data_IF_351245035171
#
_entry.id   IF_351245035171
#
_cell.length_a   1.000
_cell.length_b   1.000
_cell.length_c   1.000
_cell.angle_alpha   90.00
_cell.angle_beta   90.00
_cell.angle_gamma   90.00
#
_symmetry.space_group_name_H-M   'P 1'
#
loop_
_entity.id
_entity.type
_entity.pdbx_description
1 polymer ?
#
# COMPACT_ATOMS: atom_id res chain seq x y z
N UNK A 1 -37.75 -22.42 29.97
CA UNK A 1 -36.09 -22.20 30.28
C UNK A 1 -35.46 -22.52 28.57
N UNK A 2 -36.61 -23.64 27.94
CA UNK A 2 -36.11 -23.49 26.46
C UNK A 2 -35.46 -22.31 25.37
N UNK A 3 -36.58 -21.14 25.81
CA UNK A 3 -36.52 -20.16 24.82
C UNK A 3 -35.21 -19.05 25.30
N UNK A 4 -35.01 -18.51 26.38
CA UNK A 4 -34.14 -18.31 26.87
C UNK A 4 -32.17 -18.55 26.31
N UNK A 5 -32.53 -20.40 26.50
CA UNK A 5 -31.03 -20.67 25.90
C UNK A 5 -31.59 -20.62 24.20
N UNK A 6 -32.06 -20.26 23.63
CA UNK A 6 -32.03 -19.97 22.04
C UNK A 6 -31.75 -18.69 21.41
N UNK A 7 -32.59 -17.66 22.62
CA UNK A 7 -31.75 -16.32 22.45
C UNK A 7 -30.09 -16.04 22.69
N UNK A 8 -29.75 -16.38 23.84
CA UNK A 8 -28.74 -16.36 24.72
C UNK A 8 -27.25 -17.01 23.08
N UNK A 9 -27.96 -17.73 22.92
CA UNK A 9 -27.05 -19.18 22.04
C UNK A 9 -27.08 -17.90 20.71
N UNK A 10 -28.00 -17.55 20.12
CA UNK A 10 -28.23 -17.00 19.14
C UNK A 10 -27.03 -15.65 19.10
N UNK A 11 -27.52 -14.37 20.44
CA UNK A 11 -26.16 -14.02 20.88
C UNK A 11 -25.27 -14.02 20.73
N UNK A 12 -24.57 -15.30 21.11
CA UNK A 12 -23.22 -15.26 21.55
C UNK A 12 -22.73 -15.54 19.48
N UNK A 13 -23.38 -16.67 18.89
CA UNK A 13 -22.75 -16.74 17.57
C UNK A 13 -22.90 -15.42 17.01
N UNK A 14 -23.25 -14.51 16.85
CA UNK A 14 -23.81 -13.03 16.22
C UNK A 14 -22.24 -12.27 17.00
N UNK A 15 -21.97 -12.25 18.05
CA UNK A 15 -20.97 -11.47 18.96
C UNK A 15 -20.06 -12.12 18.41
N UNK A 16 -19.52 -13.83 18.04
CA UNK A 16 -18.68 -14.07 17.53
C UNK A 16 -17.93 -14.35 16.53
N UNK A 17 -19.35 -13.88 15.40
CA UNK A 17 -19.11 -13.22 14.04
C UNK A 17 -18.42 -12.28 13.60
N UNK A 18 -18.77 -10.79 14.77
CA UNK A 18 -18.83 -10.19 14.72
C UNK A 18 -17.41 -9.34 15.15
N UNK A 19 -17.06 -10.02 16.19
CA UNK A 19 -15.43 -10.03 16.92
C UNK A 19 -14.18 -10.73 16.10
N UNK A 20 -15.28 -11.34 14.90
CA UNK A 20 -13.89 -12.55 14.19
C UNK A 20 -13.45 -11.92 13.08
N UNK A 21 -13.63 -10.33 12.69
CA UNK A 21 -12.82 -9.41 12.07
C UNK A 21 -11.51 -8.77 12.20
N UNK A 22 -10.94 -9.11 12.39
CA UNK A 22 -9.27 -8.72 11.85
C UNK A 22 -9.22 -7.79 11.26
N UNK A 23 -8.98 -6.36 11.87
CA UNK A 23 -9.39 -5.32 10.62
C UNK A 23 -7.33 -5.98 10.00
N UNK A 24 -7.34 -6.46 8.73
CA UNK A 24 -6.04 -6.28 7.79
C UNK A 24 -5.54 -5.14 8.06
N UNK A 25 -4.43 -5.00 9.04
CA UNK A 25 -3.59 -3.88 9.41
C UNK A 25 -3.62 -2.50 7.66
N UNK A 26 -4.34 -2.22 6.95
CA UNK A 26 -4.10 -1.06 6.11
C UNK A 26 -2.84 -0.28 6.41
N UNK A 27 -1.71 -1.07 6.33
CA UNK A 27 -0.44 0.09 7.01
C UNK A 27 -0.29 1.12 5.53
N UNK A 28 -0.99 2.48 5.85
CA UNK A 28 -0.72 3.46 4.48
C UNK A 28 1.24 3.39 4.95
N UNK A 29 1.78 3.71 4.17
CA UNK A 29 3.07 3.59 3.58
C UNK A 29 3.45 4.91 3.77
N UNK A 30 4.26 5.42 4.85
CA UNK A 30 4.56 6.84 5.26
C UNK A 30 6.16 7.06 4.19
N UNK A 31 6.10 7.86 3.09
CA UNK A 31 7.05 8.51 3.01
C UNK A 31 7.96 9.67 3.62
N UNK A 32 9.16 9.52 3.08
CA UNK A 32 9.47 10.89 3.47
C UNK A 32 9.47 11.95 2.62
N UNK A 33 9.07 13.46 3.04
CA UNK A 33 9.28 15.03 2.04
C UNK A 33 10.08 15.20 1.33
N UNK A 34 11.25 14.55 1.09
CA UNK A 34 12.40 15.26 0.49
C UNK A 34 12.29 14.64 -1.15
N UNK A 35 12.49 15.42 -2.18
CA UNK A 35 12.69 14.78 -3.44
C UNK A 35 14.04 14.85 -3.56
N UNK A 36 14.55 13.59 -4.67
CA UNK A 36 15.59 13.98 -5.37
C UNK A 36 15.28 14.70 -6.89
N UNK A 37 16.24 15.00 -7.38
CA UNK A 37 16.46 15.81 -8.26
C UNK A 37 16.42 14.98 -9.57
N UNK A 38 14.60 14.57 -9.55
CA UNK A 38 14.61 13.40 -11.21
C UNK A 38 14.30 14.14 -12.33
N UNK A 39 14.82 13.78 -13.31
CA UNK A 39 14.36 14.70 -14.65
C UNK A 39 13.26 13.33 -14.81
N UNK A 40 13.49 12.46 -15.51
CA UNK A 40 11.99 11.06 -15.69
C UNK A 40 12.36 9.65 -14.95
N UNK A 41 11.61 8.87 -14.94
CA UNK A 41 11.50 7.45 -14.85
C UNK A 41 11.31 6.42 -15.79
N UNK A 42 11.89 5.26 -15.75
CA UNK A 42 11.54 4.33 -16.53
C UNK A 42 10.89 3.31 -15.62
N UNK A 43 9.75 2.67 -15.85
CA UNK A 43 9.32 1.34 -15.49
C UNK A 43 9.06 0.19 -16.25
N UNK A 44 9.35 -1.16 -15.92
CA UNK A 44 8.98 -2.46 -16.52
C UNK A 44 8.16 -2.68 -17.03
N UNK A 45 6.68 -2.26 -16.84
CA UNK A 45 5.03 -1.98 -17.08
C UNK A 45 5.15 -1.35 -18.42
N UNK A 46 6.09 -0.32 -18.80
CA UNK A 46 6.05 0.90 -19.90
C UNK A 46 7.42 0.26 -20.88
N UNK A 47 8.13 -0.38 -20.75
CA UNK A 47 9.37 -0.46 -21.08
C UNK A 47 9.80 0.56 -21.24
N UNK A 48 11.00 1.05 -22.34
CA UNK A 48 11.52 2.22 -22.11
C UNK A 48 11.08 3.73 -22.47
N UNK A 49 9.99 3.75 -22.27
CA UNK A 49 9.38 4.87 -22.40
C UNK A 49 9.65 5.72 -21.38
N UNK A 50 10.43 6.92 -21.27
CA UNK A 50 10.45 7.97 -20.28
C UNK A 50 9.02 8.38 -19.92
N UNK A 51 8.96 8.00 -18.76
CA UNK A 51 7.56 8.55 -17.38
C UNK A 51 7.83 9.50 -16.87
N UNK A 52 6.53 10.41 -16.59
CA UNK A 52 6.41 11.21 -15.59
C UNK A 52 7.61 11.34 -14.31
N UNK A 53 8.52 12.14 -13.68
CA UNK A 53 9.41 12.07 -12.95
C UNK A 53 8.45 11.71 -11.22
N UNK A 54 8.79 10.58 -10.38
CA UNK A 54 8.58 10.56 -9.22
C UNK A 54 9.65 11.25 -8.53
N UNK A 55 8.98 12.14 -6.79
CA UNK A 55 9.73 12.75 -6.32
C UNK A 55 10.72 11.57 -5.41
N UNK A 56 10.78 10.40 -5.46
CA UNK A 56 11.91 9.91 -4.54
C UNK A 56 11.35 8.11 -4.78
N UNK A 57 11.74 7.01 -4.27
CA UNK A 57 11.49 6.11 -4.47
C UNK A 57 10.33 5.32 -3.73
N UNK A 58 10.02 6.14 -2.41
CA UNK A 58 8.73 5.62 -1.74
C UNK A 58 7.85 5.91 -2.31
N UNK A 59 7.90 7.04 -3.19
CA UNK A 59 6.46 7.66 -4.00
C UNK A 59 6.41 6.52 -5.37
N UNK A 60 7.15 6.22 -6.08
CA UNK A 60 7.41 5.55 -7.40
C UNK A 60 6.90 4.16 -6.98
N UNK A 61 6.30 3.72 -7.97
CA UNK A 61 5.40 2.37 -8.33
C UNK A 61 7.32 1.35 -8.17
N UNK A 62 6.95 0.27 -7.90
CA UNK A 62 7.63 -0.48 -7.54
C UNK A 62 8.39 -1.05 -8.56
N UNK A 63 9.73 -1.57 -8.61
CA UNK A 63 10.44 -1.85 -9.76
C UNK A 63 10.80 -0.94 -10.61
N UNK A 64 11.06 0.63 -10.81
CA UNK A 64 10.95 1.54 -11.62
C UNK A 64 12.26 2.47 -10.81
N UNK A 65 13.05 2.67 -12.50
CA UNK A 65 14.43 3.50 -12.57
C UNK A 65 13.86 4.62 -12.40
N UNK A 66 14.34 5.93 -11.27
CA UNK A 66 14.60 6.87 -11.55
C UNK A 66 15.45 7.68 -12.10
N UNK A 67 15.92 8.41 -13.26
CA UNK A 67 17.31 8.88 -13.83
C UNK A 67 16.79 10.31 -13.32
N UNK A 68 18.08 10.93 -12.82
CA UNK A 68 18.07 12.27 -11.65
C UNK A 68 19.48 12.98 -13.01
N UNK A 69 19.04 14.39 -12.38
CA UNK A 69 19.72 15.59 -13.38
C UNK A 69 21.36 15.34 -13.19
N UNK A 70 21.51 14.80 -12.60
CA UNK A 70 23.49 14.56 -12.07
C UNK A 70 23.21 13.81 -13.43
N UNK A 71 22.81 13.02 -13.67
CA UNK A 71 23.21 11.75 -14.74
C UNK A 71 23.24 10.64 -14.09
N UNK A 72 23.35 10.11 -12.83
CA UNK A 72 22.94 8.92 -12.24
C UNK A 72 21.50 8.53 -12.21
N UNK A 73 21.75 7.09 -11.79
CA UNK A 73 20.10 6.46 -11.39
C UNK A 73 19.79 5.99 -10.58
N UNK A 74 18.72 5.76 -9.69
CA UNK A 74 18.52 5.18 -8.68
C UNK A 74 16.89 4.03 -8.85
N UNK A 75 17.52 2.35 -8.54
CA UNK A 75 16.41 1.62 -8.97
C UNK A 75 15.57 1.56 -7.57
N UNK A 76 14.12 1.68 -7.47
CA UNK A 76 12.85 1.39 -6.99
C UNK A 76 12.41 0.05 -7.21
#
# INVERSE_FOLDING_TARGET
MAEYLGLTVLLLVYGAILLGNNPEKISARVCPRFCLDVEYMTCPSSGDKKLDSRCNCCLAPKNCTLHLADGTSVHC
#
